data_IF_049797302836
#
_entry.id   IF_049797302836
#
_cell.length_a   1.000
_cell.length_b   1.000
_cell.length_c   1.000
_cell.angle_alpha   90.00
_cell.angle_beta   90.00
_cell.angle_gamma   90.00
#
_symmetry.space_group_name_H-M   'P 1'
#
loop_
_entity.id
_entity.type
_entity.pdbx_description
1 polymer ?
#
# COMPACT_ATOMS: atom_id res chain seq x y z
N UNK A 1 3.51 -12.93 -5.86
CA UNK A 1 2.97 -11.74 -6.13
C UNK A 1 3.80 -10.55 -5.36
N UNK A 2 4.65 -9.37 -6.14
CA UNK A 2 5.50 -8.74 -5.87
C UNK A 2 4.88 -7.26 -5.13
N UNK A 3 4.54 -6.78 -4.07
CA UNK A 3 4.04 -5.52 -4.01
C UNK A 3 5.42 -4.67 -3.55
N UNK A 4 6.60 -5.00 -3.68
CA UNK A 4 7.34 -4.17 -3.55
C UNK A 4 7.16 -2.81 -4.00
N UNK A 5 6.21 -2.31 -5.27
CA UNK A 5 6.07 -1.32 -5.85
C UNK A 5 5.03 -0.44 -5.02
N UNK A 6 4.04 -1.53 -4.68
CA UNK A 6 2.80 -0.41 -3.59
C UNK A 6 3.67 -0.08 -2.43
N UNK A 7 4.71 -0.92 -1.70
CA UNK A 7 4.86 -0.85 -0.87
C UNK A 7 5.89 0.69 -0.70
N UNK A 8 6.98 0.83 -2.10
CA UNK A 8 7.40 2.06 -2.20
C UNK A 8 5.88 3.35 -2.49
N UNK A 9 5.19 2.98 -2.89
CA UNK A 9 3.74 4.01 -3.30
C UNK A 9 3.55 4.35 -2.12
N UNK A 10 2.95 3.44 -0.87
CA UNK A 10 2.54 3.92 -0.07
C UNK A 10 3.76 4.69 0.98
N UNK A 11 5.14 3.92 1.04
CA UNK A 11 6.13 4.63 2.13
C UNK A 11 6.21 5.94 1.08
N UNK A 12 6.02 6.89 0.29
CA UNK A 12 5.77 8.17 -0.74
C UNK A 12 4.81 8.47 -0.10
N UNK A 13 3.93 8.18 -0.61
CA UNK A 13 2.14 8.67 0.50
C UNK A 13 2.80 9.20 2.03
N UNK A 14 2.82 8.35 2.57
CA UNK A 14 2.78 8.23 3.96
C UNK A 14 3.90 9.09 4.49
N UNK A 15 5.29 9.14 3.39
CA UNK A 15 6.63 9.94 4.07
C UNK A 15 7.02 9.05 5.12
N UNK A 16 6.91 8.00 4.81
CA UNK A 16 7.45 7.13 6.08
C UNK A 16 8.74 6.23 5.12
N UNK A 17 9.25 5.54 5.83
CA UNK A 17 10.79 4.31 5.04
C UNK A 17 9.80 2.95 4.94
N UNK A 18 10.17 2.61 3.55
CA UNK A 18 9.19 1.26 3.20
C UNK A 18 9.49 0.08 4.33
N UNK A 19 10.56 0.31 5.16
CA UNK A 19 10.57 -0.76 6.44
C UNK A 19 9.46 -0.37 7.72
N UNK A 20 8.55 0.67 7.36
CA UNK A 20 7.76 1.15 8.24
C UNK A 20 6.54 0.54 8.15
N UNK A 21 6.39 0.37 6.98
CA UNK A 21 5.02 -0.17 5.66
C UNK A 21 4.59 -1.61 6.20
N UNK A 22 3.12 -1.66 6.63
CA UNK A 22 2.74 -2.97 6.98
C UNK A 22 1.68 -3.21 6.00
N UNK A 23 1.34 -4.02 5.89
CA UNK A 23 -0.14 -4.47 4.86
C UNK A 23 -0.58 -5.66 5.65
N UNK A 24 -2.03 -5.35 5.31
CA UNK A 24 -3.22 -6.42 5.82
C UNK A 24 -3.43 -7.40 5.23
N UNK A 25 -3.04 -8.61 5.82
CA UNK A 25 -2.69 -9.96 4.95
C UNK A 25 -4.39 -10.31 3.90
N UNK A 26 -4.79 -9.83 4.77
CA UNK A 26 -6.01 -10.11 4.49
C UNK A 26 -6.86 -9.19 3.08
N UNK A 27 -6.82 -8.14 3.21
CA UNK A 27 -6.42 -7.23 1.83
C UNK A 27 -5.42 -7.06 0.70
N UNK A 28 -4.57 -8.08 0.73
CA UNK A 28 -3.20 -8.09 -0.17
C UNK A 28 -3.80 -8.20 -1.56
N UNK A 29 -5.02 -8.93 -1.78
CA UNK A 29 -5.71 -8.83 -3.14
C UNK A 29 -6.03 -7.69 -3.35
N UNK A 30 -7.00 -6.56 -2.40
CA UNK A 30 -6.90 -5.47 -3.38
C UNK A 30 -5.89 -4.50 -3.23
N UNK A 31 -5.04 -4.66 -2.54
CA UNK A 31 -3.60 -4.12 -2.26
C UNK A 31 -2.75 -4.04 -3.76
N UNK A 32 -2.88 -5.26 -4.22
CA UNK A 32 -2.39 -5.92 -5.51
C UNK A 32 -3.27 -5.59 -6.93
N UNK A 33 -4.53 -5.03 -6.41
CA UNK A 33 -5.20 -4.67 -7.68
C UNK A 33 -5.25 -3.19 -7.81
N UNK A 34 -4.94 -2.66 -6.89
CA UNK A 34 -4.85 -0.97 -6.97
C UNK A 34 -3.35 -0.58 -7.39
N UNK A 35 -3.72 -0.31 -8.67
CA UNK A 35 -2.30 0.36 -9.34
C UNK A 35 -1.91 1.59 -9.24
N UNK A 36 -3.27 2.57 -9.26
CA UNK A 36 -2.79 3.96 -8.92
C UNK A 36 -3.16 4.78 -7.72
N UNK A 37 -2.40 5.81 -7.51
CA UNK A 37 -1.60 6.37 -6.47
C UNK A 37 -3.44 6.72 -5.51
N UNK A 38 -3.97 6.89 -6.11
CA UNK A 38 -5.93 7.45 -5.46
C UNK A 38 -6.84 5.76 -5.03
N UNK A 39 -6.27 4.81 -5.22
CA UNK A 39 -6.60 3.53 -4.59
C UNK A 39 -5.56 3.17 -3.95
N UNK A 40 -4.53 3.30 -3.41
CA UNK A 40 -3.54 3.46 -2.40
C UNK A 40 -3.89 4.32 -1.77
N UNK A 41 -3.76 5.40 -1.72
CA UNK A 41 -4.32 6.30 -0.96
C UNK A 41 -5.50 6.12 -0.42
N UNK A 42 -6.63 5.45 -0.90
CA UNK A 42 -7.79 5.26 -0.15
C UNK A 42 -7.36 3.67 0.72
N UNK A 43 -7.01 3.32 0.24
CA UNK A 43 -6.76 1.92 1.27
C UNK A 43 -5.68 2.25 2.51
N UNK A 44 -5.04 3.21 2.41
CA UNK A 44 -4.20 3.43 3.80
C UNK A 44 -5.17 4.41 4.79
N UNK A 45 -6.13 5.41 3.52
CA UNK A 45 -7.29 5.70 4.72
C UNK A 45 -8.38 5.00 5.11
N UNK A 46 -8.77 3.90 4.73
CA UNK A 46 -9.27 2.95 5.17
C UNK A 46 -8.95 1.83 6.10
N UNK A 47 -7.46 2.11 6.48
CA UNK A 47 -6.30 0.99 7.34
C UNK A 47 -6.28 0.17 7.12
N UNK A 48 -6.13 -0.15 5.92
CA UNK A 48 -5.55 -1.76 5.10
C UNK A 48 -3.84 -1.73 4.77
#
# INVERSE_FOLDING_TARGET
MDLSLQRRLAAEILGVGENNIRFDPERLEDISKAFRREEIKALIEDGA
#
